data_IF_122464428738
#
_entry.id   IF_122464428738
#
_cell.length_a   1.000
_cell.length_b   1.000
_cell.length_c   1.000
_cell.angle_alpha   90.00
_cell.angle_beta   90.00
_cell.angle_gamma   90.00
#
_symmetry.space_group_name_H-M   'P 1'
#
loop_
_entity.id
_entity.type
_entity.pdbx_description
1 polymer ?
#
# COMPACT_ATOMS: atom_id res chain seq x y z
N UNK A 1 -18.74 47.68 -53.83
CA UNK A 1 -17.06 47.68 -52.78
C UNK A 1 -17.14 45.84 -52.09
N UNK A 2 -16.64 45.13 -52.93
CA UNK A 2 -16.43 43.87 -51.83
C UNK A 2 -17.50 42.77 -51.73
N UNK A 3 -18.08 41.90 -51.73
CA UNK A 3 -17.78 41.16 -53.02
C UNK A 3 -16.55 39.96 -51.92
N UNK A 4 -17.75 38.60 -51.16
CA UNK A 4 -17.15 37.50 -51.20
C UNK A 4 -17.81 36.56 -50.41
N UNK A 5 -18.64 35.35 -50.27
CA UNK A 5 -19.74 34.79 -51.37
C UNK A 5 -19.65 33.62 -49.97
N UNK A 6 -21.07 32.84 -50.42
CA UNK A 6 -21.55 31.92 -50.04
C UNK A 6 -20.90 30.54 -50.07
N UNK A 7 -21.05 29.35 -49.59
CA UNK A 7 -21.91 28.21 -49.99
C UNK A 7 -22.08 27.38 -48.25
N UNK A 8 -23.28 26.60 -47.91
CA UNK A 8 -24.34 25.92 -48.11
C UNK A 8 -24.38 24.48 -47.93
N UNK A 9 -24.76 23.84 -46.78
CA UNK A 9 -25.87 22.88 -46.56
C UNK A 9 -25.76 21.59 -47.24
N UNK A 10 -25.90 20.38 -45.70
CA UNK A 10 -26.54 19.45 -45.32
C UNK A 10 -26.63 19.07 -44.13
N UNK A 11 -27.56 19.50 -43.19
CA UNK A 11 -29.42 18.67 -43.46
C UNK A 11 -28.72 17.02 -42.49
N UNK A 12 -29.51 16.72 -41.56
CA UNK A 12 -30.23 17.19 -40.60
C UNK A 12 -30.81 16.25 -39.49
N UNK A 13 -30.90 16.84 -38.29
CA UNK A 13 -31.40 16.78 -37.04
C UNK A 13 -32.65 15.84 -37.71
N UNK A 14 -32.84 14.26 -37.30
CA UNK A 14 -34.32 13.63 -37.10
C UNK A 14 -33.78 13.05 -35.44
N UNK A 15 -34.99 13.30 -34.72
CA UNK A 15 -34.98 12.68 -33.13
C UNK A 15 -36.63 11.95 -33.20
N UNK A 16 -36.44 10.63 -33.27
CA UNK A 16 -37.38 9.61 -32.71
C UNK A 16 -37.41 8.92 -31.63
N UNK A 17 -38.32 8.74 -30.30
CA UNK A 17 -37.99 7.99 -29.43
C UNK A 17 -38.90 6.51 -29.90
N UNK A 18 -38.77 5.21 -28.98
CA UNK A 18 -39.69 4.29 -28.78
C UNK A 18 -39.09 3.24 -30.08
N UNK A 19 -38.16 2.15 -29.49
CA UNK A 19 -38.77 0.98 -29.81
C UNK A 19 -37.77 -0.13 -29.01
N UNK A 20 -38.20 -0.92 -28.04
CA UNK A 20 -37.62 -1.99 -27.13
C UNK A 20 -37.34 -2.90 -28.27
N UNK A 21 -36.60 -4.39 -27.84
CA UNK A 21 -36.35 -5.47 -28.23
C UNK A 21 -34.58 -5.46 -29.14
N UNK A 22 -33.82 -6.72 -28.38
CA UNK A 22 -32.54 -7.37 -28.35
C UNK A 22 -32.21 -7.75 -29.87
N UNK A 23 -30.70 -7.47 -30.13
CA UNK A 23 -29.80 -9.00 -30.79
C UNK A 23 -28.61 -8.85 -30.44
N UNK A 24 -28.37 -10.31 -30.49
CA UNK A 24 -26.59 -10.22 -30.39
C UNK A 24 -25.89 -10.46 -31.92
N UNK A 25 -24.75 -10.22 -31.76
CA UNK A 25 -23.53 -10.73 -32.75
C UNK A 25 -22.49 -10.79 -32.62
N UNK A 26 -21.50 -11.54 -32.47
CA UNK A 26 -20.24 -12.05 -32.30
C UNK A 26 -19.20 -12.21 -33.51
N UNK A 27 -18.26 -11.96 -32.89
CA UNK A 27 -17.01 -12.32 -34.16
C UNK A 27 -16.12 -10.86 -34.56
N UNK A 28 -14.74 -10.56 -33.85
CA UNK A 28 -13.55 -11.63 -33.58
C UNK A 28 -12.14 -10.73 -33.61
N UNK A 29 -11.43 -11.55 -33.26
CA UNK A 29 -9.82 -11.24 -33.10
C UNK A 29 -9.20 -10.75 -34.33
N UNK A 30 -7.83 -10.02 -34.22
CA UNK A 30 -6.34 -10.58 -35.05
C UNK A 30 -5.61 -10.06 -33.94
N UNK A 31 -4.43 -10.77 -34.28
CA UNK A 31 -2.80 -10.48 -33.85
C UNK A 31 -1.99 -10.43 -34.77
N UNK A 32 -1.36 -9.69 -34.34
CA UNK A 32 0.05 -9.41 -35.41
C UNK A 32 1.50 -9.47 -34.46
N UNK A 33 2.38 -10.48 -34.65
CA UNK A 33 3.61 -10.75 -33.81
C UNK A 33 4.87 -9.59 -34.34
N UNK A 34 5.57 -8.95 -33.60
CA UNK A 34 6.97 -8.10 -34.22
C UNK A 34 8.47 -8.47 -33.38
N UNK A 35 9.09 -8.80 -33.17
CA UNK A 35 10.36 -8.65 -32.04
C UNK A 35 11.31 -7.73 -32.66
N UNK A 36 11.64 -6.50 -31.59
CA UNK A 36 12.45 -5.94 -31.79
C UNK A 36 13.90 -6.50 -30.92
N UNK A 37 15.14 -6.14 -31.45
CA UNK A 37 16.55 -6.41 -31.02
C UNK A 37 16.85 -5.94 -30.21
N UNK A 38 17.94 -6.56 -29.55
CA UNK A 38 18.76 -6.00 -28.43
C UNK A 38 19.07 -4.55 -28.38
N UNK A 39 18.61 -4.17 -27.18
CA UNK A 39 19.21 -2.72 -26.42
C UNK A 39 20.49 -3.12 -25.75
N UNK A 40 20.93 -3.90 -24.85
CA UNK A 40 21.88 -4.11 -24.00
C UNK A 40 22.94 -3.80 -23.60
N UNK A 41 23.49 -3.02 -24.80
CA UNK A 41 24.78 -2.45 -25.18
C UNK A 41 25.03 -1.18 -24.96
N UNK A 42 24.01 -0.06 -24.63
CA UNK A 42 24.01 1.17 -24.85
C UNK A 42 23.83 1.82 -23.45
N UNK A 43 23.66 1.19 -22.33
CA UNK A 43 23.15 1.62 -21.10
C UNK A 43 24.04 1.67 -20.26
N UNK A 44 25.77 1.49 -20.42
CA UNK A 44 26.57 1.00 -19.35
C UNK A 44 27.39 2.93 -19.27
N UNK A 45 26.61 3.50 -19.63
CA UNK A 45 27.55 4.91 -18.99
C UNK A 45 26.98 5.98 -18.69
N UNK A 46 25.70 5.96 -17.70
CA UNK A 46 25.18 7.08 -16.89
C UNK A 46 25.20 6.98 -15.61
N UNK A 47 26.46 5.77 -15.41
CA UNK A 47 26.71 5.84 -13.68
C UNK A 47 27.48 7.05 -13.87
N UNK A 48 27.30 7.78 -12.11
CA UNK A 48 28.18 8.25 -11.59
C UNK A 48 27.88 9.77 -11.74
N UNK A 49 26.91 10.78 -10.82
CA UNK A 49 27.34 11.63 -10.09
C UNK A 49 25.88 12.78 -9.18
N UNK A 50 26.27 12.94 -7.88
CA UNK A 50 25.16 13.52 -7.01
C UNK A 50 24.70 12.86 -5.68
N UNK A 51 25.92 13.53 -5.01
CA UNK A 51 26.00 13.99 -3.02
C UNK A 51 25.15 14.63 -3.18
N UNK A 52 23.74 14.51 -2.21
CA UNK A 52 23.02 15.21 -1.23
C UNK A 52 22.68 14.39 0.15
N UNK A 53 22.99 14.78 1.00
CA UNK A 53 22.90 13.81 2.76
C UNK A 53 21.01 14.38 2.71
N UNK A 54 20.37 13.20 2.61
CA UNK A 54 18.95 12.46 3.25
C UNK A 54 19.40 11.81 4.35
N UNK A 55 18.93 11.61 5.70
CA UNK A 55 18.90 10.84 6.76
C UNK A 55 18.48 9.33 6.16
N UNK A 56 19.51 8.66 5.28
CA UNK A 56 18.63 7.48 4.95
C UNK A 56 19.15 6.46 6.08
N UNK A 57 17.83 5.78 6.62
CA UNK A 57 18.39 4.85 7.70
C UNK A 57 19.24 3.63 6.92
N UNK A 58 20.55 3.13 7.38
CA UNK A 58 21.28 2.12 6.42
C UNK A 58 20.82 0.74 6.71
N UNK A 59 19.97 0.40 5.85
CA UNK A 59 18.99 -1.17 5.56
C UNK A 59 20.68 -1.68 4.69
N UNK A 60 21.42 -1.86 5.55
CA UNK A 60 22.46 -2.80 4.22
C UNK A 60 22.23 -4.28 4.50
N UNK A 61 21.40 -4.66 3.45
CA UNK A 61 21.35 -6.01 2.79
C UNK A 61 19.80 -6.47 2.40
N UNK A 62 19.58 -6.68 1.21
CA UNK A 62 18.53 -7.47 0.84
C UNK A 62 17.02 -7.57 1.82
N UNK A 63 16.49 -6.17 1.91
CA UNK A 63 15.20 -6.87 2.60
C UNK A 63 14.42 -6.20 1.49
N UNK A 64 13.17 -7.06 1.28
CA UNK A 64 12.43 -7.14 0.08
C UNK A 64 10.53 -7.04 1.11
N UNK A 65 10.08 -5.95 0.54
CA UNK A 65 8.46 -6.23 0.83
C UNK A 65 7.79 -6.31 -0.31
N UNK A 66 6.65 -7.07 0.70
CA UNK A 66 5.92 -7.90 -0.81
C UNK A 66 5.24 -6.65 -1.58
N UNK A 67 5.06 -6.82 -3.12
CA UNK A 67 4.49 -6.00 -3.43
C UNK A 67 2.86 -5.39 -3.71
N UNK A 68 2.25 -6.57 -2.44
CA UNK A 68 1.16 -6.48 -1.78
C UNK A 68 0.06 -4.98 -1.48
N UNK A 69 1.36 -4.80 -0.35
CA UNK A 69 1.51 -3.74 0.43
C UNK A 69 1.70 -1.99 -0.22
N UNK A 70 2.15 -2.44 -1.42
CA UNK A 70 2.73 -1.10 -1.92
C UNK A 70 1.13 -0.97 -2.82
N UNK A 71 0.73 -1.69 -3.75
CA UNK A 71 -0.45 -1.60 -4.18
C UNK A 71 -1.50 -1.20 -3.25
N UNK A 72 -1.86 -1.61 -2.35
CA UNK A 72 -2.73 -1.40 -1.19
C UNK A 72 -2.88 0.08 -0.47
N UNK A 73 -1.04 0.55 -0.43
CA UNK A 73 -0.80 1.88 0.35
C UNK A 73 -1.54 2.99 -0.88
N UNK A 74 -1.21 2.17 -2.33
CA UNK A 74 -1.31 3.75 -3.12
C UNK A 74 -3.00 3.32 -3.31
N UNK A 75 -3.63 2.65 -3.03
CA UNK A 75 -5.63 2.43 -3.35
C UNK A 75 -5.61 3.22 -1.63
N UNK A 76 -5.53 3.19 -0.94
CA UNK A 76 -4.99 3.95 0.29
C UNK A 76 -5.54 5.71 0.11
N UNK A 77 -4.13 5.47 -0.66
CA UNK A 77 -3.54 7.21 -0.71
C UNK A 77 -4.53 7.75 -1.69
N UNK A 78 -4.88 6.86 -2.71
CA UNK A 78 -6.01 7.42 -3.58
C UNK A 78 -7.33 8.19 -3.28
N UNK A 79 -7.68 6.96 -2.13
CA UNK A 79 -8.75 7.25 -1.52
C UNK A 79 -8.96 8.39 -0.35
N UNK A 80 -7.98 8.44 0.49
CA UNK A 80 -7.78 9.55 1.13
C UNK A 80 -7.27 10.55 0.80
N UNK A 81 -6.45 10.93 -0.42
CA UNK A 81 -5.83 11.89 -0.35
C UNK A 81 -6.56 12.75 -2.00
N UNK A 82 -7.06 11.70 -2.84
CA UNK A 82 -6.74 11.72 -4.38
C UNK A 82 -5.76 11.57 -5.16
N UNK A 83 -6.41 11.19 -6.33
CA UNK A 83 -5.50 10.87 -7.02
C UNK A 83 -4.67 11.27 -8.23
N UNK A 84 -4.89 12.84 -8.00
CA UNK A 84 -3.90 14.03 -8.62
C UNK A 84 -1.99 14.04 -7.33
N UNK A 85 -2.83 13.85 -5.98
CA UNK A 85 -1.35 13.83 -5.58
C UNK A 85 -1.05 12.65 -5.46
N UNK A 86 -1.49 11.22 -5.72
CA UNK A 86 -0.50 10.18 -5.73
C UNK A 86 -0.05 10.26 -7.54
N UNK A 87 -0.56 10.06 -7.93
CA UNK A 87 0.22 10.62 -9.61
C UNK A 87 1.32 11.06 -9.46
N UNK A 88 1.02 12.62 -9.07
CA UNK A 88 2.50 13.44 -8.77
C UNK A 88 3.35 13.01 -7.78
N UNK A 89 3.35 12.64 -6.72
CA UNK A 89 4.50 11.78 -5.74
C UNK A 89 5.17 10.40 -6.73
N UNK A 90 3.69 9.94 -7.15
CA UNK A 90 4.93 9.19 -8.32
C UNK A 90 5.81 9.47 -9.57
N UNK A 91 5.25 10.56 -10.17
CA UNK A 91 6.01 10.81 -10.94
C UNK A 91 7.27 11.86 -10.48
N UNK A 92 7.37 12.47 -9.34
CA UNK A 92 8.68 12.78 -8.73
C UNK A 92 9.46 12.03 -7.58
N UNK A 93 8.88 10.86 -7.78
CA UNK A 93 9.77 9.76 -7.21
C UNK A 93 10.82 9.33 -8.46
N UNK A 94 11.67 8.79 -7.78
CA UNK A 94 12.79 8.06 -8.65
C UNK A 94 12.95 6.95 -8.41
N UNK A 95 11.67 5.91 -8.78
CA UNK A 95 11.67 4.31 -8.30
C UNK A 95 11.60 3.13 -8.98
N UNK A 96 12.63 2.46 -9.05
CA UNK A 96 12.92 1.04 -9.87
C UNK A 96 11.70 0.33 -10.86
N UNK A 97 10.58 0.19 -9.80
CA UNK A 97 9.13 0.10 -9.91
C UNK A 97 8.57 0.81 -11.12
N UNK A 98 8.98 2.18 -11.26
CA UNK A 98 8.24 3.19 -11.41
C UNK A 98 6.39 3.58 -11.52
N UNK A 99 6.41 2.97 -10.01
CA UNK A 99 5.24 3.23 -9.42
C UNK A 99 4.31 2.16 -9.72
N UNK A 100 4.79 1.04 -10.20
CA UNK A 100 3.93 -0.14 -10.73
C UNK A 100 4.51 -1.18 -10.40
N UNK A 101 3.13 -1.60 -9.57
CA UNK A 101 3.43 -2.76 -8.43
C UNK A 101 2.68 -3.73 -8.69
N UNK A 102 3.36 -5.05 -8.62
CA UNK A 102 2.69 -6.67 -8.59
C UNK A 102 2.43 -7.33 -7.36
N UNK A 103 1.24 -8.18 -7.06
CA UNK A 103 0.77 -7.98 -5.77
C UNK A 103 1.74 -9.60 -5.40
N UNK A 104 2.74 -9.82 -6.58
CA UNK A 104 3.21 -11.18 -6.35
C UNK A 104 4.52 -11.09 -6.35
N UNK A 105 5.27 -10.07 -6.78
CA UNK A 105 6.56 -9.05 -7.06
C UNK A 105 7.05 -8.66 -5.63
N UNK A 106 8.71 -8.62 -5.39
CA UNK A 106 9.00 -7.94 -4.42
C UNK A 106 9.90 -6.29 -4.48
N UNK A 107 9.62 -5.91 -3.55
CA UNK A 107 10.13 -3.92 -3.84
C UNK A 107 11.23 -3.86 -2.89
N UNK A 108 11.74 -2.73 -2.97
CA UNK A 108 12.75 -2.16 -1.77
C UNK A 108 11.94 -1.55 -1.05
N UNK A 109 11.83 -1.48 0.22
CA UNK A 109 10.99 -0.65 1.14
C UNK A 109 11.35 0.47 1.38
N UNK A 110 12.37 0.92 0.47
CA UNK A 110 12.85 2.36 0.48
C UNK A 110 12.11 3.55 -0.95
N UNK A 111 10.97 2.68 -1.55
CA UNK A 111 10.05 2.70 -2.65
C UNK A 111 9.58 3.39 -1.71
N UNK A 112 8.72 2.83 -0.78
CA UNK A 112 7.69 2.99 0.22
C UNK A 112 7.89 4.38 1.00
N UNK A 113 8.93 4.53 1.58
CA UNK A 113 10.18 5.62 2.84
C UNK A 113 9.74 6.89 1.27
N UNK A 114 10.11 6.95 0.09
CA UNK A 114 10.39 7.57 -0.98
C UNK A 114 8.88 8.33 -1.36
N UNK A 115 7.83 7.19 -1.21
CA UNK A 115 6.53 7.63 -1.62
C UNK A 115 5.59 8.68 -0.40
N UNK A 116 5.86 7.71 1.09
CA UNK A 116 5.54 8.54 2.08
C UNK A 116 5.96 10.00 2.31
N UNK A 117 7.45 9.99 2.33
CA UNK A 117 7.97 11.50 2.35
C UNK A 117 7.34 12.28 1.22
N UNK A 118 7.31 11.83 0.11
CA UNK A 118 6.91 12.94 -1.00
C UNK A 118 5.46 13.39 -0.31
N UNK A 119 4.37 12.45 -0.78
CA UNK A 119 3.14 12.56 -0.55
C UNK A 119 3.28 13.36 1.21
N UNK A 120 3.67 13.19 2.30
CA UNK A 120 3.84 13.80 3.39
C UNK A 120 4.07 15.27 3.24
N UNK A 121 5.55 15.93 1.81
CA UNK A 121 5.40 16.79 1.63
C UNK A 121 4.55 18.07 0.90
N UNK A 122 3.97 17.10 0.25
CA UNK A 122 2.97 17.88 -0.44
C UNK A 122 1.70 17.89 0.63
N UNK A 123 1.16 17.22 1.05
CA UNK A 123 -0.18 17.24 1.91
C UNK A 123 0.08 18.09 3.13
N UNK A 124 1.67 17.86 3.96
CA UNK A 124 1.31 18.83 4.79
C UNK A 124 1.38 17.54 6.39
N UNK A 125 0.94 16.49 6.17
CA UNK A 125 0.68 15.00 7.18
C UNK A 125 1.90 14.67 7.52
N UNK A 126 2.03 14.35 8.38
CA UNK A 126 3.52 13.68 9.13
C UNK A 126 3.51 12.07 8.34
N UNK A 127 4.95 11.57 8.19
CA UNK A 127 4.73 10.09 7.75
C UNK A 127 4.41 9.30 8.88
N UNK A 128 4.09 9.81 9.91
CA UNK A 128 3.47 8.89 11.08
C UNK A 128 2.00 8.91 11.39
N UNK A 129 1.71 9.95 10.81
CA UNK A 129 0.15 10.19 10.31
C UNK A 129 -0.40 9.09 9.24
N UNK A 130 0.50 9.10 8.53
CA UNK A 130 0.39 8.39 7.00
C UNK A 130 0.28 6.94 7.42
N UNK A 131 1.50 6.59 7.77
CA UNK A 131 1.84 5.00 8.30
C UNK A 131 0.53 4.39 9.50
N UNK A 132 0.00 5.13 10.12
CA UNK A 132 -1.12 5.10 11.47
C UNK A 132 -2.18 4.69 10.94
N UNK A 133 -2.71 5.61 9.70
CA UNK A 133 -3.69 5.64 9.47
C UNK A 133 -4.05 4.31 8.18
N UNK A 134 -2.80 4.41 7.70
CA UNK A 134 -2.85 3.35 6.80
C UNK A 134 -2.53 2.28 7.11
N UNK A 135 -2.26 1.81 8.34
CA UNK A 135 -2.50 0.69 9.46
C UNK A 135 -3.69 0.17 9.45
N UNK A 136 -4.66 1.15 9.96
CA UNK A 136 -5.87 0.74 10.23
C UNK A 136 -6.68 0.12 8.74
N UNK A 137 -6.57 1.13 7.33
CA UNK A 137 -6.54 0.60 6.13
C UNK A 137 -6.14 -0.69 5.69
N UNK A 138 -5.08 -1.15 6.04
CA UNK A 138 -4.22 -2.47 5.49
C UNK A 138 -5.32 -3.40 6.57
N UNK A 139 -5.07 -3.20 8.28
CA UNK A 139 -5.90 -4.49 9.21
C UNK A 139 -7.34 -4.75 8.35
N UNK A 140 -8.12 -3.81 7.80
CA UNK A 140 -9.08 -3.77 7.00
C UNK A 140 -9.05 -4.81 5.71
N UNK A 141 -7.90 -4.78 4.84
CA UNK A 141 -7.56 -5.37 3.77
C UNK A 141 -7.37 -6.86 3.96
N UNK A 142 -6.42 -7.00 5.18
CA UNK A 142 -5.56 -8.34 5.83
C UNK A 142 -6.81 -8.99 6.75
N UNK A 143 -7.87 -8.12 7.09
CA UNK A 143 -8.95 -9.39 7.94
C UNK A 143 -10.10 -9.68 6.74
N UNK A 144 -9.93 -9.19 5.51
CA UNK A 144 -10.68 -9.62 4.57
C UNK A 144 -10.23 -11.56 3.65
N UNK A 145 -9.11 -11.54 4.45
CA UNK A 145 -8.39 -12.96 3.70
C UNK A 145 -9.17 -13.83 4.13
N UNK A 146 -9.22 -15.32 3.97
CA UNK A 146 -9.58 -16.64 4.45
C UNK A 146 -9.20 -16.51 5.66
N UNK A 147 -9.16 -16.23 6.59
CA UNK A 147 -8.19 -16.49 7.65
C UNK A 147 -9.66 -16.61 8.89
N UNK A 148 -8.74 -17.37 10.05
CA UNK A 148 -9.97 -17.88 11.13
C UNK A 148 -10.51 -17.00 12.07
N UNK A 149 -10.53 -16.48 11.37
CA UNK A 149 -11.50 -14.75 12.62
C UNK A 149 -12.32 -14.94 13.27
N UNK A 150 -13.30 -15.91 12.78
CA UNK A 150 -14.52 -16.84 13.72
C UNK A 150 -14.19 -17.54 14.82
N UNK A 151 -12.47 -17.35 14.93
CA UNK A 151 -12.47 -18.27 16.09
C UNK A 151 -12.20 -17.35 17.32
N UNK A 152 -12.17 -15.54 16.87
CA UNK A 152 -11.88 -14.94 18.54
C UNK A 152 -13.29 -13.69 18.61
N UNK A 153 -13.37 -13.69 19.67
CA UNK A 153 -14.17 -13.28 20.57
C UNK A 153 -13.88 -11.76 20.70
N UNK A 154 -12.25 -11.35 20.73
CA UNK A 154 -11.80 -10.37 21.40
C UNK A 154 -10.56 -10.21 20.78
N UNK A 155 -10.15 -8.47 21.01
CA UNK A 155 -9.19 -8.40 19.99
C UNK A 155 -7.69 -8.98 20.74
N UNK A 156 -7.66 -8.86 21.66
CA UNK A 156 -6.42 -9.48 22.52
C UNK A 156 -6.36 -10.97 22.09
N UNK A 157 -7.25 -12.05 22.22
CA UNK A 157 -7.28 -13.29 21.28
C UNK A 157 -7.07 -13.38 20.13
N UNK A 158 -7.67 -12.13 19.55
CA UNK A 158 -7.12 -12.13 17.92
C UNK A 158 -4.95 -11.70 18.21
N UNK A 159 -4.64 -10.74 18.53
CA UNK A 159 -3.32 -10.45 18.62
C UNK A 159 -2.71 -11.26 19.21
N UNK A 160 -3.03 -12.04 20.03
CA UNK A 160 -1.92 -13.24 20.75
C UNK A 160 -2.07 -14.34 19.50
N UNK A 161 -3.16 -14.60 18.64
CA UNK A 161 -2.97 -15.90 17.67
C UNK A 161 -2.25 -14.73 16.10
N UNK A 162 -1.86 -13.90 16.18
CA UNK A 162 -1.64 -13.40 15.05
C UNK A 162 -0.18 -14.29 14.76
N UNK A 163 0.94 -14.26 15.69
CA UNK A 163 2.57 -14.66 14.77
C UNK A 163 2.13 -16.36 14.58
N UNK A 164 1.14 -16.70 15.35
CA UNK A 164 1.55 -18.54 14.93
C UNK A 164 0.23 -19.33 13.67
N UNK A 165 -0.59 -17.90 13.77
CA UNK A 165 -1.75 -18.23 12.85
C UNK A 165 -1.54 -17.44 11.66
N UNK A 166 -1.78 -15.69 11.77
CA UNK A 166 -2.04 -15.20 10.85
C UNK A 166 -0.50 -15.06 9.88
N UNK A 167 0.60 -14.75 10.30
CA UNK A 167 1.92 -14.65 9.79
C UNK A 167 1.89 -16.67 9.23
N UNK A 168 1.58 -17.45 9.50
CA UNK A 168 1.41 -18.83 9.07
C UNK A 168 1.19 -18.71 7.46
N UNK A 169 -0.37 -18.31 7.60
CA UNK A 169 -1.32 -18.01 6.49
C UNK A 169 -0.18 -17.24 5.24
N UNK A 170 -0.12 -16.30 6.02
CA UNK A 170 0.49 -15.07 4.55
C UNK A 170 1.77 -15.69 4.44
N UNK A 171 2.64 -17.06 4.65
CA UNK A 171 3.75 -17.58 4.39
C UNK A 171 3.22 -18.77 3.19
N UNK A 172 2.04 -18.81 3.38
CA UNK A 172 1.77 -19.76 2.60
C UNK A 172 1.46 -18.94 1.39
N UNK A 173 0.53 -17.75 0.97
CA UNK A 173 0.52 -17.59 0.27
C UNK A 173 1.88 -16.92 -0.68
N UNK A 174 2.69 -16.28 0.09
CA UNK A 174 3.75 -15.54 -0.11
C UNK A 174 5.17 -16.06 0.55
N UNK A 175 5.69 -17.53 0.44
CA UNK A 175 6.94 -17.87 1.46
C UNK A 175 7.91 -17.21 1.47
N UNK A 176 8.16 -16.23 0.42
CA UNK A 176 9.37 -14.93 0.86
C UNK A 176 9.53 -13.72 1.47
N UNK A 177 7.95 -13.52 2.30
CA UNK A 177 7.24 -12.71 2.68
C UNK A 177 8.10 -12.51 4.18
N UNK A 178 8.60 -11.52 4.18
CA UNK A 178 9.83 -10.75 5.36
C UNK A 178 8.66 -10.33 5.99
N UNK A 179 8.21 -10.59 7.08
CA UNK A 179 7.29 -10.28 8.24
C UNK A 179 7.96 -10.11 9.83
N UNK A 180 7.20 -9.31 10.50
CA UNK A 180 7.83 -8.87 11.60
C UNK A 180 7.86 -9.95 12.72
N UNK A 181 8.44 -9.55 13.77
CA UNK A 181 8.48 -10.61 15.16
C UNK A 181 7.24 -10.43 16.08
N UNK A 182 6.46 -10.54 16.53
CA UNK A 182 5.46 -10.02 17.26
C UNK A 182 5.61 -11.09 18.47
N UNK A 183 5.78 -10.39 19.43
CA UNK A 183 5.47 -11.15 21.02
C UNK A 183 4.14 -10.41 21.67
N UNK A 184 3.31 -11.05 22.26
CA UNK A 184 2.05 -10.65 23.15
C UNK A 184 2.13 -11.39 24.34
N UNK A 185 2.25 -10.68 25.56
CA UNK A 185 1.87 -11.51 26.87
C UNK A 185 0.99 -10.46 27.48
N UNK A 186 -0.21 -11.48 28.10
CA UNK A 186 -1.08 -10.92 28.32
C UNK A 186 -0.70 -10.94 29.91
N UNK A 187 -1.25 -9.25 30.48
CA UNK A 187 -0.80 -9.07 31.87
C UNK A 187 -1.98 -9.32 32.69
N UNK A 188 -3.12 -9.29 32.22
CA UNK A 188 -4.37 -9.53 32.82
C UNK A 188 -6.05 -9.61 31.80
N UNK A 189 -7.12 -9.29 32.20
CA UNK A 189 -8.14 -9.32 31.33
C UNK A 189 -8.31 -7.98 30.04
N UNK A 190 -7.84 -6.90 30.59
CA UNK A 190 -7.82 -5.77 29.87
C UNK A 190 -6.58 -4.93 29.69
N UNK A 191 -5.30 -6.12 30.21
CA UNK A 191 -4.09 -5.28 29.80
C UNK A 191 -3.00 -6.94 28.96
N UNK A 192 -2.28 -5.76 28.39
CA UNK A 192 -1.75 -6.43 27.17
C UNK A 192 -0.45 -5.43 26.89
N UNK A 193 1.16 -6.53 27.00
CA UNK A 193 2.20 -5.82 26.20
C UNK A 193 2.22 -6.89 24.79
N UNK A 194 2.40 -5.87 24.06
CA UNK A 194 2.68 -5.80 22.66
C UNK A 194 4.19 -5.67 21.90
N UNK A 195 4.59 -6.57 21.82
CA UNK A 195 6.18 -6.27 21.15
C UNK A 195 6.11 -6.70 19.52
N UNK A 196 6.25 -5.39 19.22
CA UNK A 196 6.85 -5.35 17.61
C UNK A 196 8.58 -5.69 17.22
N UNK A 197 9.01 -6.37 16.57
CA UNK A 197 10.29 -6.00 15.91
C UNK A 197 10.24 -6.47 14.69
N UNK A 198 10.83 -5.58 13.85
CA UNK A 198 11.40 -5.45 12.09
C UNK A 198 12.51 -4.42 11.83
N UNK A 199 13.13 -5.26 10.93
CA UNK A 199 14.48 -4.23 10.74
C UNK A 199 14.17 -3.10 9.48
N UNK A 200 12.43 -3.41 9.06
CA UNK A 200 12.16 -2.45 8.73
C UNK A 200 11.53 -0.72 8.72
N UNK A 201 11.65 -0.94 10.56
CA UNK A 201 11.29 0.04 11.71
C UNK A 201 9.82 0.68 11.43
N UNK A 202 9.09 0.13 10.67
CA UNK A 202 7.61 0.40 10.70
C UNK A 202 6.76 0.64 11.41
N UNK A 203 7.29 0.61 12.84
CA UNK A 203 6.30 0.68 13.84
C UNK A 203 5.09 1.61 14.02
N UNK A 204 4.80 2.53 13.03
CA UNK A 204 3.99 3.26 13.34
C UNK A 204 3.02 2.85 12.57
N UNK A 205 3.63 1.72 11.64
CA UNK A 205 2.09 1.01 10.60
C UNK A 205 1.73 0.06 11.80
N UNK A 206 2.68 -0.80 12.67
CA UNK A 206 2.15 -1.65 13.45
C UNK A 206 1.43 -1.05 14.37
N UNK A 207 1.68 0.28 14.99
CA UNK A 207 0.62 0.74 15.75
C UNK A 207 -1.01 0.98 15.12
N UNK A 208 -0.71 1.65 14.15
CA UNK A 208 -1.80 1.63 12.91
C UNK A 208 -3.00 0.46 12.69
N UNK A 209 -2.01 -0.93 12.26
CA UNK A 209 -2.72 -1.98 12.48
C UNK A 209 -3.52 -2.59 14.17
N UNK A 210 -2.84 -2.20 15.22
CA UNK A 210 -3.28 -2.41 16.30
C UNK A 210 -4.55 -1.58 16.61
N UNK A 211 -4.39 -0.28 15.61
CA UNK A 211 -5.69 0.66 15.98
C UNK A 211 -6.59 -0.12 15.53
N UNK A 212 -6.14 -0.88 13.82
CA UNK A 212 -7.49 -1.15 13.17
C UNK A 212 -8.41 -2.49 13.71
N UNK A 213 -7.36 -3.07 14.59
CA UNK A 213 -7.98 -4.32 15.42
C UNK A 213 -9.06 -3.60 16.36
N UNK A 214 -8.53 -2.87 17.03
CA UNK A 214 -9.28 -2.57 17.91
C UNK A 214 -10.70 -2.00 17.79
N UNK A 215 -10.39 -1.18 16.61
CA UNK A 215 -11.98 -1.00 16.06
C UNK A 215 -12.76 -2.12 15.15
N UNK A 216 -11.96 -2.96 14.67
CA UNK A 216 -12.51 -4.20 13.93
C UNK A 216 -13.71 -4.81 15.48
N UNK A 217 -13.29 -5.18 16.13
CA UNK A 217 -13.25 -5.71 17.79
C UNK A 217 -14.18 -5.14 18.57
N UNK A 218 -14.35 -3.34 17.78
CA UNK A 218 -15.27 -2.40 18.63
C UNK A 218 -15.06 -1.80 19.87
N UNK A 219 -14.02 -2.05 20.31
CA UNK A 219 -13.02 -1.78 21.88
C UNK A 219 -12.54 -0.65 21.98
N UNK A 220 -12.46 -0.09 23.15
CA UNK A 220 -11.90 0.65 23.83
C UNK A 220 -10.26 0.32 24.21
N UNK A 221 -9.61 0.77 23.50
CA UNK A 221 -8.12 0.37 23.53
C UNK A 221 -7.09 1.32 24.02
N UNK A 222 -6.71 1.87 24.97
CA UNK A 222 -5.36 2.81 25.38
C UNK A 222 -4.14 2.43 24.66
N UNK A 223 -3.22 3.08 24.05
CA UNK A 223 -2.12 2.72 23.44
C UNK A 223 -0.89 3.27 23.98
N UNK A 224 -0.47 2.76 25.12
CA UNK A 224 1.34 3.52 25.37
C UNK A 224 2.52 2.64 24.90
N UNK A 225 3.95 3.69 24.27
CA UNK A 225 4.65 2.92 23.27
C UNK A 225 5.91 2.74 23.87
N UNK A 226 6.82 2.02 23.62
CA UNK A 226 8.38 2.29 25.09
C UNK A 226 9.25 1.88 23.80
N UNK A 227 10.15 2.37 23.35
CA UNK A 227 11.28 2.27 22.18
C UNK A 227 12.62 1.26 22.84
N UNK A 228 12.28 0.08 22.20
CA UNK A 228 13.27 -1.21 23.10
C UNK A 228 14.67 -1.07 22.18
N UNK A 229 14.41 -0.22 20.77
CA UNK A 229 15.42 -0.09 19.67
C UNK A 229 15.14 0.78 18.74
N UNK A 230 16.59 1.02 18.03
CA UNK A 230 16.86 2.36 17.36
C UNK A 230 15.71 2.74 16.00
N UNK A 231 15.26 3.61 15.31
CA UNK A 231 14.46 3.92 14.38
C UNK A 231 13.15 2.92 14.37
N UNK A 232 12.57 2.53 15.41
CA UNK A 232 11.51 1.91 15.18
C UNK A 232 11.37 0.67 15.31
N UNK A 233 12.53 -0.36 15.20
CA UNK A 233 12.86 -1.64 14.87
C UNK A 233 12.48 -2.35 16.02
N UNK A 234 12.40 -2.08 17.08
CA UNK A 234 12.03 -2.54 18.40
C UNK A 234 11.28 -1.89 19.28
N UNK A 235 9.70 -2.31 19.16
CA UNK A 235 9.31 -1.53 20.01
C UNK A 235 7.85 -2.22 21.12
N UNK A 236 8.13 -1.70 22.20
CA UNK A 236 6.80 -2.50 23.04
C UNK A 236 5.40 -1.71 23.11
N UNK A 237 4.33 -2.12 23.00
CA UNK A 237 2.93 -1.53 22.80
C UNK A 237 3.09 -1.90 24.50
N UNK A 238 2.28 -1.15 25.28
CA UNK A 238 1.34 -1.09 26.35
C UNK A 238 -0.01 -1.11 26.10
N UNK A 239 -1.19 -2.00 25.82
CA UNK A 239 -2.32 -1.64 26.02
C UNK A 239 -3.09 -2.08 27.03
N UNK A 240 -4.16 -1.25 27.28
CA UNK A 240 -5.29 -1.52 28.06
C UNK A 240 -6.74 -0.87 27.72
N UNK A 241 -7.36 -2.16 27.92
CA UNK A 241 -9.24 -1.62 27.71
C UNK A 241 -9.91 -1.13 28.92
N UNK A 242 -10.53 -0.42 28.28
CA UNK A 242 -11.61 0.62 28.79
C UNK A 242 -12.77 -0.59 29.14
#
# INVERSE_FOLDING_TARGET
>A
MYISSCFLVAGGLFVCRTCTTIRWATVGLCQVSGKVGDPVRRLRQVLMKGTGKIWVGTTSTGELMQGFIFKDFLEFANKRLGNAVVDQAVAQCQLQSRGVYSTRQQYSPQELVTLLGEISRQTGHSTSELLQTYGQWLFKTLVNLPLPQSEFDDSFGFLAAVEEGFHKEIRELFPQANLPRLHCERLGPHEMTFEYQSPLGLADLAEGLLQGCFLHFEEQVSISRESLGAGGTHVRFHLKRS
#
